data_IF_153736607788
#
_entry.id   IF_153736607788
#
_cell.length_a   1.000
_cell.length_b   1.000
_cell.length_c   1.000
_cell.angle_alpha   90.00
_cell.angle_beta   90.00
_cell.angle_gamma   90.00
#
_symmetry.space_group_name_H-M   'P 1'
#
loop_
_entity.id
_entity.type
_entity.pdbx_description
1 polymer ?
#
# COMPACT_ATOMS: atom_id res chain seq x y z
N UNK A 1 2.66 40.81 6.00
CA UNK A 1 3.10 39.51 6.13
C UNK A 1 3.57 38.93 5.36
N UNK A 2 4.46 37.74 5.19
CA UNK A 2 4.63 37.06 3.97
C UNK A 2 5.08 35.76 4.53
N UNK A 3 3.64 35.30 3.92
CA UNK A 3 3.85 33.82 4.29
C UNK A 3 4.45 32.85 3.45
N UNK A 4 5.67 32.33 3.87
CA UNK A 4 6.76 31.41 3.62
C UNK A 4 5.94 29.94 2.90
N UNK A 5 5.27 29.77 1.79
CA UNK A 5 5.00 28.58 1.84
C UNK A 5 6.02 27.56 1.67
N UNK A 6 6.39 26.58 2.41
CA UNK A 6 7.10 25.37 2.00
C UNK A 6 7.30 24.53 0.71
N UNK A 7 8.27 24.40 -0.19
CA UNK A 7 8.20 24.02 -1.40
C UNK A 7 6.99 22.42 -1.61
N UNK A 8 6.47 22.57 -1.86
CA UNK A 8 5.62 21.51 -2.02
C UNK A 8 6.28 20.52 -2.31
N UNK A 9 6.64 19.72 -1.68
CA UNK A 9 7.79 17.90 -2.41
C UNK A 9 6.31 17.71 -3.25
N UNK A 10 6.88 17.69 -4.57
CA UNK A 10 5.80 17.04 -5.52
C UNK A 10 5.36 15.17 -5.07
N UNK A 11 4.23 15.45 -4.89
CA UNK A 11 3.76 13.97 -4.85
C UNK A 11 4.66 12.61 -5.44
N UNK A 12 4.84 12.13 -4.84
CA UNK A 12 5.88 10.75 -5.19
C UNK A 12 4.96 9.87 -5.50
N UNK A 13 5.04 9.53 -6.97
CA UNK A 13 4.14 8.79 -7.72
C UNK A 13 3.93 7.03 -6.36
N UNK A 14 2.56 7.16 -6.51
CA UNK A 14 2.35 5.76 -6.20
C UNK A 14 0.79 5.42 -6.64
N UNK A 15 0.99 4.07 -6.44
CA UNK A 15 -0.27 3.16 -6.77
C UNK A 15 -1.09 2.95 -5.68
N UNK A 16 -2.68 3.15 -5.96
CA UNK A 16 -3.49 3.61 -5.28
C UNK A 16 -3.88 1.99 -4.91
N UNK A 17 -4.24 1.48 -4.36
CA UNK A 17 -5.24 0.17 -3.76
C UNK A 17 -5.99 0.21 -2.49
N UNK A 18 -6.94 -1.12 -2.42
CA UNK A 18 -7.58 -1.52 -1.31
C UNK A 18 -6.94 -2.73 -0.93
N UNK A 19 -6.99 -2.80 1.08
CA UNK A 19 -7.27 -4.27 1.38
C UNK A 19 -8.26 -4.85 0.76
N UNK A 20 -8.15 -6.03 0.42
CA UNK A 20 -9.06 -7.36 -0.33
C UNK A 20 -8.85 -8.19 1.10
N UNK A 21 -9.83 -8.92 1.59
CA UNK A 21 -10.82 -9.63 2.53
C UNK A 21 -10.50 -9.19 3.92
N UNK A 22 -10.25 -7.84 4.66
CA UNK A 22 -10.17 -7.26 5.48
C UNK A 22 -11.13 -7.95 6.64
N UNK A 23 -12.18 -7.97 6.38
CA UNK A 23 -13.04 -8.70 7.55
C UNK A 23 -13.12 -10.14 7.88
N UNK A 24 -12.43 -10.58 7.19
CA UNK A 24 -12.10 -12.09 7.03
C UNK A 24 -10.86 -12.60 7.52
N UNK A 25 -9.97 -11.48 7.33
CA UNK A 25 -8.44 -12.08 8.03
C UNK A 25 -7.66 -11.07 9.09
N UNK A 26 -8.30 -10.00 9.25
CA UNK A 26 -8.30 -8.98 10.40
C UNK A 26 -8.78 -8.93 11.29
N UNK A 27 -7.61 -9.41 12.56
CA UNK A 27 -8.38 -9.09 13.98
C UNK A 27 -9.03 -8.32 14.73
N UNK A 28 -9.63 -8.24 15.26
CA UNK A 28 -10.82 -6.83 15.66
C UNK A 28 -9.82 -5.60 16.72
N UNK A 29 -8.32 -6.13 17.34
CA UNK A 29 -7.46 -5.42 17.79
C UNK A 29 -6.84 -4.94 16.60
N UNK A 30 -6.09 -5.52 15.58
CA UNK A 30 -5.50 -4.98 14.90
C UNK A 30 -6.62 -4.04 13.97
N UNK A 31 -7.36 -4.18 13.25
CA UNK A 31 -8.61 -3.03 12.90
C UNK A 31 -8.73 -2.32 13.70
N UNK A 32 -8.69 -1.95 15.13
CA UNK A 32 -8.51 -1.30 15.83
C UNK A 32 -7.31 0.12 16.00
N UNK A 33 -6.47 -0.70 15.82
CA UNK A 33 -5.46 -0.12 15.52
C UNK A 33 -5.10 0.99 14.03
N UNK A 34 -5.57 0.43 13.24
CA UNK A 34 -5.52 1.36 11.93
C UNK A 34 -6.05 2.84 12.26
N UNK A 35 -4.97 3.55 11.31
CA UNK A 35 -5.02 4.67 11.62
C UNK A 35 -4.17 5.22 9.91
N UNK A 36 -5.21 6.06 9.65
CA UNK A 36 -4.30 7.30 8.72
C UNK A 36 -2.88 7.27 8.35
N UNK A 37 -2.34 7.37 7.44
CA UNK A 37 -0.50 7.82 7.82
C UNK A 37 0.04 5.93 7.80
N UNK A 38 -0.90 5.10 8.76
CA UNK A 38 -0.31 3.89 9.80
C UNK A 38 0.81 3.16 8.35
N UNK A 39 2.08 2.80 8.74
CA UNK A 39 2.91 2.56 7.56
C UNK A 39 2.69 0.82 7.86
N UNK A 40 2.81 0.00 6.65
CA UNK A 40 2.07 -1.33 6.36
C UNK A 40 3.15 -1.98 5.84
N UNK A 41 2.97 -3.35 5.32
CA UNK A 41 4.01 -4.06 4.92
C UNK A 41 3.37 -5.08 3.82
N UNK A 42 3.89 -5.51 2.70
CA UNK A 42 3.47 -6.31 2.13
C UNK A 42 4.74 -7.97 2.03
N UNK A 43 4.01 -8.83 2.23
CA UNK A 43 4.17 -10.52 2.88
C UNK A 43 3.84 -11.69 1.52
N UNK A 44 5.10 -11.73 0.61
CA UNK A 44 4.70 -13.21 -0.03
C UNK A 44 4.36 -14.23 0.23
N UNK A 45 3.31 -15.09 0.58
CA UNK A 45 2.54 -16.21 1.31
C UNK A 45 2.94 -17.49 0.43
N UNK A 46 3.53 -18.34 1.19
CA UNK A 46 3.77 -19.38 0.43
C UNK A 46 2.68 -20.36 -0.14
N UNK A 47 2.15 -20.60 0.28
CA UNK A 47 1.04 -21.11 -0.47
C UNK A 47 -0.09 -19.78 -0.40
N UNK A 48 -0.39 -19.54 -1.58
CA UNK A 48 -2.02 -18.26 -1.86
C UNK A 48 -2.77 -18.99 -1.55
N UNK A 49 -3.58 -17.64 -0.94
CA UNK A 49 -5.19 -17.86 -0.37
C UNK A 49 -6.13 -17.50 -1.37
N UNK A 50 -7.05 -18.26 -1.88
CA UNK A 50 -7.62 -17.63 -3.12
C UNK A 50 -7.58 -16.46 -4.38
N UNK A 51 -6.31 -16.70 -4.85
CA UNK A 51 -5.05 -16.82 -5.93
C UNK A 51 -4.58 -15.36 -5.20
N UNK A 52 -4.83 -14.96 -4.13
CA UNK A 52 -3.72 -13.99 -3.46
C UNK A 52 -2.81 -14.05 -2.51
N UNK A 53 -1.65 -13.80 -3.61
CA UNK A 53 -0.29 -14.37 -3.09
C UNK A 53 0.69 -13.21 -2.14
N UNK A 54 -0.25 -12.16 -1.95
CA UNK A 54 0.64 -11.02 -0.68
C UNK A 54 -0.42 -10.83 0.13
N UNK A 55 0.34 -10.93 1.08
CA UNK A 55 -0.49 -10.52 2.42
C UNK A 55 -0.13 -9.10 3.11
N UNK A 56 -1.11 -8.40 3.38
CA UNK A 56 -0.34 -7.08 3.38
C UNK A 56 -1.01 -7.23 5.07
N UNK A 57 0.65 -6.59 5.86
CA UNK A 57 0.52 -6.83 7.38
C UNK A 57 0.74 -5.63 8.07
N UNK A 58 0.47 -5.43 9.54
CA UNK A 58 1.11 -3.87 10.18
C UNK A 58 2.74 -4.26 10.02
N UNK A 59 3.35 -3.45 10.44
CA UNK A 59 4.64 -3.77 10.73
C UNK A 59 4.99 -4.72 11.92
N UNK A 60 4.45 -4.45 12.70
CA UNK A 60 4.49 -5.49 13.78
C UNK A 60 3.89 -6.91 13.64
N UNK A 61 3.96 -6.97 11.90
CA UNK A 61 3.49 -8.54 11.42
C UNK A 61 2.21 -8.80 11.65
N UNK A 62 1.02 -7.97 12.17
CA UNK A 62 -0.16 -8.49 12.19
C UNK A 62 -0.82 -8.86 10.84
N UNK A 63 -1.50 -9.59 10.47
CA UNK A 63 -2.88 -9.78 9.28
C UNK A 63 -4.01 -8.91 9.37
N UNK A 64 -3.55 -8.37 8.24
CA UNK A 64 -4.75 -7.20 7.69
C UNK A 64 -5.79 -7.87 7.07
N UNK A 65 -4.95 -8.19 5.52
CA UNK A 65 -5.89 -8.88 4.27
C UNK A 65 -4.75 -9.10 3.54
N UNK A 66 -5.55 -8.96 1.59
CA UNK A 66 -4.86 -9.26 1.08
C UNK A 66 -4.43 -7.93 -0.37
N UNK A 67 -3.48 -7.95 -0.78
CA UNK A 67 -3.60 -6.89 -1.98
C UNK A 67 -3.98 -7.48 -3.25
N UNK A 68 -4.83 -7.49 -3.95
CA UNK A 68 -5.45 -7.35 -5.49
C UNK A 68 -4.67 -7.86 -6.54
N UNK A 69 -4.97 -8.85 -7.16
CA UNK A 69 -4.44 -9.47 -7.95
C UNK A 69 -3.90 -8.96 -9.12
N UNK A 70 -5.10 -7.80 -9.53
CA UNK A 70 -4.30 -6.59 -10.83
C UNK A 70 -3.61 -5.79 -9.93
N UNK A 71 -3.49 -5.37 -8.87
CA UNK A 71 -2.27 -4.32 -8.10
C UNK A 71 -1.05 -5.02 -8.10
N UNK A 72 -1.27 -6.29 -7.72
CA UNK A 72 0.18 -7.68 -8.05
C UNK A 72 1.03 -7.50 -9.56
N UNK A 73 -0.16 -7.67 -10.12
CA UNK A 73 0.36 -7.56 -11.76
C UNK A 73 1.07 -5.99 -11.69
N UNK A 74 0.22 -4.83 -11.67
CA UNK A 74 0.28 -3.29 -11.52
C UNK A 74 2.25 -3.42 -11.00
N UNK A 75 2.03 -3.75 -9.95
CA UNK A 75 3.66 -3.95 -9.52
C UNK A 75 4.70 -4.50 -10.14
N UNK A 76 4.61 -5.46 -10.54
CA UNK A 76 5.47 -6.24 -11.65
C UNK A 76 5.68 -5.73 -12.72
N UNK A 77 4.77 -5.55 -13.76
CA UNK A 77 5.02 -4.53 -14.83
C UNK A 77 5.76 -3.18 -14.65
N UNK A 78 5.54 -2.42 -13.07
CA UNK A 78 6.47 -1.73 -12.84
C UNK A 78 7.89 -1.84 -12.29
N UNK A 79 7.94 -3.44 -12.28
CA UNK A 79 9.40 -3.77 -11.91
C UNK A 79 9.81 -3.68 -10.07
N UNK A 80 8.51 -2.98 -9.83
CA UNK A 80 8.39 -2.57 -8.24
C UNK A 80 8.49 -4.72 -7.63
N UNK A 81 9.70 -4.55 -6.28
CA UNK A 81 9.57 -5.51 -5.31
C UNK A 81 8.55 -5.54 -4.44
N UNK A 82 7.63 -5.72 -4.24
CA UNK A 82 6.62 -5.32 -3.47
C UNK A 82 6.97 -5.88 -1.67
N UNK A 83 8.00 -6.37 -1.91
CA UNK A 83 8.16 -7.16 0.20
C UNK A 83 9.01 -5.80 0.74
N UNK A 84 10.32 -4.84 -0.17
CA UNK A 84 10.35 -3.72 -0.60
C UNK A 84 9.74 -2.46 -0.13
N UNK A 85 8.53 -2.30 -1.09
CA UNK A 85 7.57 -1.34 -1.44
C UNK A 85 6.92 -0.33 0.21
N UNK A 86 7.35 0.43 0.01
CA UNK A 86 6.69 1.76 1.11
C UNK A 86 5.31 1.67 0.63
N UNK A 87 4.38 0.66 2.07
CA UNK A 87 2.93 0.82 1.77
C UNK A 87 2.28 1.48 3.06
N UNK A 88 1.14 2.56 2.98
CA UNK A 88 0.87 3.28 3.88
C UNK A 88 -1.07 3.53 4.05
N UNK A 89 -2.16 3.38 4.90
CA UNK A 89 -3.10 3.67 5.03
C UNK A 89 -3.39 4.78 4.94
N UNK A 90 -4.21 5.61 3.43
CA UNK A 90 -4.76 6.51 3.38
C UNK A 90 -5.77 7.35 3.07
N UNK A 91 -7.15 6.12 3.39
CA UNK A 91 -8.35 6.10 3.72
C UNK A 91 -9.03 4.94 4.77
N UNK A 92 -9.64 5.35 5.65
CA UNK A 92 -10.33 3.98 6.23
C UNK A 92 -12.45 4.33 6.04
N UNK A 93 -12.50 3.73 4.99
CA UNK A 93 -13.88 3.97 4.95
C UNK A 93 -15.26 2.60 5.83
N UNK A 94 -15.56 3.80 7.11
CA UNK A 94 -15.93 2.90 8.23
C UNK A 94 -17.39 1.78 7.11
N UNK A 95 -17.49 0.75 7.13
CA UNK A 95 -18.88 -0.18 6.86
C UNK A 95 -19.12 -1.00 7.97
N UNK A 96 -20.33 -1.37 8.21
CA UNK A 96 -20.43 -2.30 9.04
C UNK A 96 -20.20 -3.40 9.10
N UNK A 97 -18.62 -3.84 10.56
CA UNK A 97 -17.65 -4.73 11.06
C UNK A 97 -16.63 -5.14 10.04
N UNK A 98 -16.76 -4.23 8.92
CA UNK A 98 -15.83 -4.72 7.33
C UNK A 98 -15.67 -3.41 6.99
N UNK A 99 -14.27 -2.55 7.50
CA UNK A 99 -14.25 -1.38 7.13
C UNK A 99 -13.37 -1.97 5.86
N UNK A 100 -13.81 -0.66 4.87
CA UNK A 100 -12.77 -1.15 3.60
C UNK A 100 -11.62 -0.21 3.94
N UNK A 101 -10.41 -0.13 3.66
CA UNK A 101 -9.32 0.24 4.16
C UNK A 101 -8.54 0.90 2.48
N UNK A 102 -8.51 2.01 1.75
CA UNK A 102 -7.25 2.24 0.82
C UNK A 102 -5.66 2.67 1.72
N UNK A 103 -5.38 1.80 0.53
CA UNK A 103 -3.83 2.09 0.71
C UNK A 103 -3.08 2.93 -0.45
N UNK A 104 -1.61 3.47 -0.19
CA UNK A 104 -1.08 3.58 -1.52
C UNK A 104 0.30 3.13 -1.09
N UNK A 105 0.95 2.62 -1.96
CA UNK A 105 2.31 1.68 -1.94
C UNK A 105 3.15 2.85 -3.27
N UNK A 106 4.41 3.11 -2.47
CA UNK A 106 5.19 4.19 -2.98
C UNK A 106 5.73 3.68 -4.07
N UNK A 107 6.35 4.22 -4.73
CA UNK A 107 6.72 3.82 -6.29
C UNK A 107 7.88 4.33 -6.38
N UNK A 108 9.21 3.56 -6.50
CA UNK A 108 10.51 4.05 -7.19
C UNK A 108 10.22 5.48 -7.68
N UNK A 109 11.07 6.47 -7.66
CA UNK A 109 11.23 7.48 -8.25
C UNK A 109 11.81 6.92 -9.78
N UNK A 110 11.11 7.20 -10.56
CA UNK A 110 11.85 6.93 -11.99
C UNK A 110 13.01 7.86 -12.15
N UNK A 111 13.99 7.38 -12.05
CA UNK A 111 15.18 8.23 -12.66
C UNK A 111 15.36 8.84 -14.40
N UNK A 112 14.09 9.44 -14.70
CA UNK A 112 14.32 9.33 -15.95
C UNK A 112 15.24 10.42 -16.46
N UNK A 113 16.64 9.77 -16.76
CA UNK A 113 17.68 10.22 -17.73
C UNK A 113 18.27 9.45 -18.67
N UNK A 114 17.01 9.31 -19.51
CA UNK A 114 17.69 9.28 -20.76
C UNK A 114 17.87 10.32 -21.67
N UNK A 115 18.96 11.46 -21.42
CA UNK A 115 19.54 12.00 -22.20
C UNK A 115 19.10 12.28 -23.68
N UNK A 116 18.69 12.57 -24.70
CA UNK A 116 18.75 12.54 -25.78
C UNK A 116 20.08 12.64 -26.69
N UNK A 117 20.53 11.56 -27.49
CA UNK A 117 21.46 11.62 -28.05
C UNK A 117 21.55 13.02 -28.90
N UNK A 118 22.34 13.54 -28.70
CA UNK A 118 23.23 14.86 -29.64
C UNK A 118 24.58 14.52 -30.09
#
# INVERSE_FOLDING_TARGET
>A
MSVTLAPESLPQPALHSFISGVGDRATPAALAALRIGLPLRLRRVARPVRGFSMEITTEAGAALGWLPREDEEALAALGVIPETAAVRVVAIVPAFQRPRVRIEILLPETRDGVAPAA
#
